data_IF_539382121275
#
_entry.id   IF_539382121275
#
_cell.length_a   1.000
_cell.length_b   1.000
_cell.length_c   1.000
_cell.angle_alpha   90.00
_cell.angle_beta   90.00
_cell.angle_gamma   90.00
#
_symmetry.space_group_name_H-M   'P 1'
#
loop_
_entity.id
_entity.type
_entity.pdbx_description
1 polymer ?
#
# COMPACT_ATOMS: atom_id res chain seq x y z
N UNK A 1 21.65 0.12 7.24
CA UNK A 1 22.00 -0.90 6.84
C UNK A 1 23.67 -0.76 6.49
N UNK A 2 24.25 0.57 5.85
CA UNK A 2 25.13 0.71 5.26
C UNK A 2 26.60 0.41 6.45
N UNK A 3 26.04 0.78 7.57
CA UNK A 3 27.43 0.33 8.38
C UNK A 3 27.72 -0.91 8.58
N UNK A 4 27.10 -1.70 8.38
CA UNK A 4 26.93 -3.36 8.11
C UNK A 4 27.04 -4.00 6.79
N UNK A 5 27.50 -3.08 6.58
CA UNK A 5 28.00 -3.73 4.69
C UNK A 5 26.39 -4.54 3.84
N UNK A 6 25.02 -3.97 4.71
CA UNK A 6 24.09 -4.05 3.52
C UNK A 6 23.43 -3.30 3.30
N UNK A 7 22.97 -3.21 2.03
CA UNK A 7 22.06 -1.86 0.66
C UNK A 7 20.66 -2.25 1.01
N UNK A 8 19.50 -1.33 1.16
CA UNK A 8 18.31 -1.13 1.57
C UNK A 8 17.67 0.09 0.94
N UNK A 9 18.14 -0.19 -0.21
CA UNK A 9 17.41 1.24 -1.34
C UNK A 9 16.34 1.65 -0.98
N UNK A 10 15.78 2.51 -0.28
CA UNK A 10 14.46 3.02 -0.44
C UNK A 10 14.11 4.26 -0.90
N UNK A 11 12.83 4.63 -1.77
CA UNK A 11 12.71 5.81 -1.82
C UNK A 11 10.79 6.43 -1.18
N UNK A 12 11.10 7.42 -1.08
CA UNK A 12 9.80 8.01 -0.23
C UNK A 12 8.62 8.11 -1.00
N UNK A 13 7.90 7.58 -0.30
CA UNK A 13 6.63 7.70 -0.64
C UNK A 13 5.19 7.88 0.43
N UNK A 14 4.78 9.42 -0.25
CA UNK A 14 3.78 9.61 1.11
C UNK A 14 2.38 9.58 0.87
N UNK A 15 1.40 8.91 1.76
CA UNK A 15 0.42 7.97 1.37
C UNK A 15 -0.31 9.51 2.71
N UNK A 16 -1.58 9.43 2.33
CA UNK A 16 -2.83 10.59 3.39
C UNK A 16 -3.83 9.54 3.65
N UNK A 17 -4.55 10.47 4.42
CA UNK A 17 -5.80 9.45 5.21
C UNK A 17 -6.63 10.02 5.59
N UNK A 18 -7.48 10.32 5.22
CA UNK A 18 -8.85 11.44 5.43
C UNK A 18 -9.97 10.49 6.24
N UNK A 19 -10.48 10.99 7.51
CA UNK A 19 -10.85 10.53 8.22
C UNK A 19 -12.39 10.67 8.52
N UNK A 20 -13.58 10.70 8.58
CA UNK A 20 -14.78 11.12 8.76
C UNK A 20 -14.98 10.77 10.55
N UNK A 21 -16.16 11.86 10.77
CA UNK A 21 -17.04 11.46 11.77
C UNK A 21 -17.89 9.73 11.85
N UNK A 22 -17.92 9.52 13.10
CA UNK A 22 -19.08 8.18 13.13
C UNK A 22 -20.09 8.03 12.60
N UNK A 23 -20.03 6.83 11.75
CA UNK A 23 -21.31 6.36 10.94
C UNK A 23 -21.87 4.92 11.60
N UNK A 24 -23.51 4.95 11.43
CA UNK A 24 -23.77 3.40 11.45
C UNK A 24 -22.69 2.50 10.73
N UNK A 25 -22.81 1.18 11.00
CA UNK A 25 -22.04 0.41 10.02
C UNK A 25 -22.63 0.69 8.56
N UNK A 26 -22.06 0.36 7.53
CA UNK A 26 -22.47 0.10 6.39
C UNK A 26 -21.89 -0.68 5.21
N UNK A 27 -20.28 -0.85 6.27
CA UNK A 27 -19.15 -1.60 5.09
C UNK A 27 -19.01 -3.06 6.07
N UNK A 28 -18.37 -4.17 5.89
CA UNK A 28 -18.19 -5.05 6.58
C UNK A 28 -17.05 -5.65 6.36
N UNK A 29 -17.03 -4.99 5.23
CA UNK A 29 -15.45 -5.74 4.66
C UNK A 29 -14.67 -4.40 3.86
N UNK A 30 -13.26 -4.10 4.54
CA UNK A 30 -12.62 -3.16 3.58
C UNK A 30 -12.32 -3.14 2.41
N UNK A 31 -13.00 -1.74 1.37
CA UNK A 31 -12.55 -1.95 0.08
C UNK A 31 -10.98 -1.48 -0.29
N UNK A 32 -10.41 -1.51 -1.06
CA UNK A 32 -9.05 -0.69 -1.71
C UNK A 32 -8.76 0.83 -1.33
N UNK A 33 -9.72 1.06 -0.94
CA UNK A 33 -9.50 3.18 -0.66
C UNK A 33 -10.55 3.52 0.55
N UNK A 34 -11.22 2.39 1.19
CA UNK A 34 -11.91 2.64 1.77
C UNK A 34 -11.66 1.37 3.35
N UNK A 35 -11.86 1.79 4.24
CA UNK A 35 -12.30 1.02 5.40
C UNK A 35 -13.18 1.76 6.67
N UNK A 36 -13.89 0.57 7.09
CA UNK A 36 -15.04 1.30 8.26
C UNK A 36 -14.32 0.84 9.55
N UNK A 37 -14.58 1.37 10.50
CA UNK A 37 -13.58 1.05 11.84
C UNK A 37 -14.76 0.92 12.70
N UNK A 38 -14.60 -0.47 13.88
CA UNK A 38 -15.79 -0.81 14.54
C UNK A 38 -16.43 0.20 15.15
N UNK A 39 -15.77 1.39 15.27
CA UNK A 39 -16.31 2.71 15.98
C UNK A 39 -17.21 3.55 15.32
N UNK A 40 -16.92 3.14 13.85
CA UNK A 40 -18.43 3.50 12.93
C UNK A 40 -17.17 4.20 11.92
N UNK A 41 -15.98 5.06 12.77
CA UNK A 41 -15.33 6.09 11.29
C UNK A 41 -15.06 5.57 10.10
N UNK A 42 -15.14 5.91 8.71
CA UNK A 42 -14.36 5.45 7.94
C UNK A 42 -13.19 6.42 7.50
N UNK A 43 -12.15 5.61 6.87
CA UNK A 43 -10.92 5.77 6.91
C UNK A 43 -10.80 6.08 4.92
N UNK A 44 -10.37 6.70 4.55
CA UNK A 44 -10.41 7.03 3.23
C UNK A 44 -8.67 7.16 2.88
N UNK A 45 -8.81 6.71 1.51
CA UNK A 45 -6.99 6.61 1.11
C UNK A 45 -6.38 6.07 -0.05
N UNK A 46 -5.44 5.27 0.14
CA UNK A 46 -4.79 4.95 -1.10
C UNK A 46 -3.86 5.73 -2.13
N UNK A 47 -3.37 7.31 -1.39
CA UNK A 47 -2.93 8.55 -2.42
C UNK A 47 -1.08 7.69 -2.60
N UNK A 48 -0.45 8.56 -2.68
CA UNK A 48 0.81 8.15 -3.75
C UNK A 48 1.12 9.21 -4.11
N UNK A 49 1.88 9.61 -3.65
CA UNK A 49 3.00 11.38 -3.56
C UNK A 49 4.27 11.13 -3.69
N UNK A 50 5.18 11.38 -3.98
CA UNK A 50 6.34 11.90 -4.13
C UNK A 50 6.85 12.78 -3.13
N UNK A 51 7.40 12.49 -2.00
CA UNK A 51 7.45 13.62 -1.10
C UNK A 51 8.03 12.97 -0.14
N UNK A 52 9.36 14.07 0.39
CA UNK A 52 9.84 13.56 1.68
C UNK A 52 9.65 14.75 2.96
N UNK A 53 8.80 14.94 2.91
CA UNK A 53 7.85 15.67 3.99
C UNK A 53 6.67 14.26 4.64
N UNK A 54 6.88 14.25 5.61
CA UNK A 54 6.01 12.82 6.30
C UNK A 54 4.69 13.64 6.57
N UNK A 55 4.55 14.79 7.19
CA UNK A 55 3.65 15.78 7.57
C UNK A 55 3.09 16.68 6.73
N UNK A 56 3.02 17.03 5.95
CA UNK A 56 2.62 17.62 4.61
C UNK A 56 1.01 17.33 4.36
N UNK A 57 0.35 17.94 3.95
CA UNK A 57 -0.79 17.90 3.69
C UNK A 57 -1.60 18.51 2.14
N UNK A 58 -1.76 17.88 1.40
CA UNK A 58 -1.91 18.43 -0.21
C UNK A 58 -3.22 18.35 -0.45
N UNK A 59 -4.74 19.04 0.32
CA UNK A 59 -5.64 19.80 -0.24
C UNK A 59 -6.25 19.12 -1.61
N UNK A 60 -5.45 18.71 -2.91
CA UNK A 60 -6.23 18.23 -3.63
C UNK A 60 -5.60 16.89 -3.90
N UNK A 61 -4.90 16.22 -3.18
CA UNK A 61 -5.09 14.66 -2.98
C UNK A 61 -6.48 14.61 -2.12
N UNK A 62 -6.05 15.27 -1.23
CA UNK A 62 -7.70 14.60 -0.07
C UNK A 62 -8.62 15.30 -0.94
N UNK A 63 -9.21 15.72 -1.95
CA UNK A 63 -10.25 16.19 -2.27
C UNK A 63 -10.73 15.00 -3.60
N UNK A 64 -9.26 14.54 -3.98
CA UNK A 64 -9.46 13.37 -4.94
C UNK A 64 -10.09 12.01 -4.14
N UNK A 65 -9.40 11.71 -3.18
CA UNK A 65 -9.87 10.95 -2.15
C UNK A 65 -11.00 10.85 -1.61
N UNK A 66 -11.91 11.39 -1.44
CA UNK A 66 -12.92 12.12 -0.97
C UNK A 66 -13.86 12.50 -2.00
N UNK A 67 -13.48 12.51 -3.50
CA UNK A 67 -14.33 12.47 -4.62
C UNK A 67 -14.75 10.58 -4.86
N UNK A 68 -13.27 10.38 -4.89
CA UNK A 68 -13.83 8.71 -5.35
C UNK A 68 -14.47 8.07 -4.16
N UNK A 69 -14.50 8.09 -3.27
CA UNK A 69 -15.32 7.96 -1.51
C UNK A 69 -16.81 7.97 -1.84
N UNK A 70 -17.39 9.16 -2.50
CA UNK A 70 -18.42 9.67 -2.51
C UNK A 70 -19.25 8.85 -4.37
N UNK A 71 -18.37 8.52 -5.14
CA UNK A 71 -18.65 8.19 -6.14
C UNK A 71 -18.85 6.48 -6.01
N UNK A 72 -18.26 5.82 -5.28
CA UNK A 72 -18.60 4.21 -4.29
C UNK A 72 -19.55 4.59 -3.58
N UNK A 73 -19.51 5.14 -2.52
CA UNK A 73 -20.63 5.39 -1.40
C UNK A 73 -21.27 6.36 -1.66
N UNK A 74 -22.49 6.87 -2.18
CA UNK A 74 -22.96 7.89 -2.09
C UNK A 74 -23.28 8.87 -0.71
N UNK A 75 -23.31 7.76 -0.12
CA UNK A 75 -23.85 7.88 1.79
C UNK A 75 -22.77 8.97 2.24
N UNK A 76 -21.49 9.00 1.57
CA UNK A 76 -20.17 9.72 2.17
C UNK A 76 -20.57 11.40 1.70
N UNK A 77 -21.69 11.55 0.82
CA UNK A 77 -21.40 13.00 0.21
C UNK A 77 -21.80 14.29 1.35
N UNK A 78 -22.39 13.85 2.24
CA UNK A 78 -22.83 14.90 3.59
C UNK A 78 -22.20 14.61 4.61
N UNK A 79 -21.30 13.92 5.04
CA UNK A 79 -20.00 13.29 6.04
C UNK A 79 -19.27 14.13 6.20
N UNK A 80 -19.08 14.75 7.75
CA UNK A 80 -17.75 15.51 8.06
C UNK A 80 -16.60 14.47 8.22
N UNK A 81 -15.25 15.34 7.58
CA UNK A 81 -14.35 14.96 8.14
C UNK A 81 -13.76 15.60 9.15
N UNK A 82 -13.40 14.55 10.08
CA UNK A 82 -12.61 15.00 11.58
C UNK A 82 -11.21 14.79 11.75
N UNK A 83 -10.77 14.42 10.79
CA UNK A 83 -9.04 14.35 10.84
C UNK A 83 -8.56 14.10 9.30
N UNK A 84 -7.12 14.49 8.89
CA UNK A 84 -6.97 13.71 7.91
C UNK A 84 -5.13 13.97 8.31
N UNK A 85 -4.11 13.16 7.66
CA UNK A 85 -2.90 12.67 8.61
C UNK A 85 -2.36 12.52 7.29
N UNK A 86 -1.00 12.10 7.31
CA UNK A 86 -0.17 11.67 6.21
C UNK A 86 1.53 11.06 6.82
N UNK A 87 1.80 9.97 6.37
CA UNK A 87 2.78 9.01 6.58
C UNK A 87 4.05 8.86 5.19
N UNK A 88 5.37 8.84 5.11
CA UNK A 88 5.39 7.99 4.34
C UNK A 88 6.02 6.59 4.36
N UNK A 89 5.73 6.43 3.87
CA UNK A 89 5.86 4.55 3.40
C UNK A 89 7.30 4.40 3.19
N UNK A 90 7.42 3.01 3.69
CA UNK A 90 8.54 2.44 3.14
C UNK A 90 8.28 1.18 1.97
N UNK A 91 8.81 2.48 0.82
CA UNK A 91 9.09 1.44 -0.53
C UNK A 91 10.35 1.27 -0.95
N UNK A 92 10.53 0.19 -1.41
CA UNK A 92 11.76 -0.39 -1.90
C UNK A 92 11.29 0.54 -3.60
N UNK A 93 12.40 0.29 -4.53
CA UNK A 93 12.76 0.34 -5.77
C UNK A 93 11.63 -0.17 -6.48
N UNK A 94 12.06 -1.48 -6.42
CA UNK A 94 10.78 -1.84 -7.39
C UNK A 94 8.98 -2.40 -6.74
N UNK A 95 9.22 -2.20 -5.19
CA UNK A 95 8.12 -2.68 -4.28
C UNK A 95 8.38 -4.07 -3.81
N UNK A 96 9.24 -4.41 -4.06
CA UNK A 96 9.80 -5.97 -3.88
C UNK A 96 10.46 -6.10 -2.39
N UNK A 97 9.93 -6.96 -1.41
CA UNK A 97 10.49 -7.40 -0.15
C UNK A 97 12.41 -6.98 -0.25
N UNK A 98 12.91 -6.66 0.97
CA UNK A 98 14.30 -7.02 0.69
C UNK A 98 14.66 -8.19 1.79
N UNK A 99 14.84 -8.80 1.18
CA UNK A 99 15.72 -10.24 2.73
C UNK A 99 17.38 -10.18 2.30
N UNK A 100 18.40 -9.64 3.28
CA UNK A 100 19.24 -9.69 3.05
C UNK A 100 20.61 -10.37 4.08
N UNK A 101 21.21 -10.74 3.71
CA UNK A 101 22.30 -11.30 5.13
C UNK A 101 23.96 -10.44 4.50
N UNK A 102 24.55 -9.97 5.91
CA UNK A 102 25.51 -9.05 5.73
C UNK A 102 26.71 -10.02 5.62
N UNK A 103 27.57 -9.94 4.53
CA UNK A 103 29.08 -10.70 4.02
C UNK A 103 29.98 -10.35 4.83
N UNK A 104 30.23 -8.82 5.94
CA UNK A 104 31.22 -8.25 5.96
C UNK A 104 30.55 -8.57 7.96
N UNK A 105 29.49 -8.53 8.02
CA UNK A 105 29.59 -8.87 9.51
C UNK A 105 28.40 -9.65 10.39
N UNK A 106 28.62 -11.14 10.19
CA UNK A 106 27.71 -11.83 10.25
C UNK A 106 27.04 -11.88 11.70
N UNK A 107 25.77 -12.57 11.04
CA UNK A 107 24.13 -12.13 12.24
C UNK A 107 24.03 -10.70 11.79
N UNK A 108 24.37 -10.15 10.98
CA UNK A 108 23.48 -9.01 10.69
C UNK A 108 22.41 -8.90 9.31
N UNK A 109 21.20 -8.91 9.23
CA UNK A 109 20.20 -8.97 8.26
C UNK A 109 19.46 -8.05 8.06
N UNK A 110 19.11 -7.64 6.71
CA UNK A 110 17.64 -6.78 7.01
C UNK A 110 16.47 -7.62 6.45
N UNK A 111 15.68 -6.98 6.58
CA UNK A 111 14.28 -7.65 6.54
C UNK A 111 13.04 -6.55 6.13
N UNK A 112 13.03 -5.76 5.27
CA UNK A 112 12.74 -4.25 4.31
C UNK A 112 11.10 -4.83 3.87
N UNK A 113 10.33 -4.42 3.72
CA UNK A 113 9.33 -4.33 3.03
C UNK A 113 7.99 -2.99 3.30
N UNK A 114 7.66 -2.71 1.99
CA UNK A 114 5.87 -2.45 1.76
C UNK A 114 5.30 -3.64 2.02
N UNK A 115 3.87 -3.07 2.89
CA UNK A 115 2.99 -4.02 3.29
C UNK A 115 3.19 -5.31 4.63
N UNK A 116 4.13 -4.88 5.25
CA UNK A 116 4.43 -5.84 6.53
C UNK A 116 3.26 -6.32 7.53
N UNK A 117 2.37 -5.63 7.18
CA UNK A 117 0.93 -6.44 8.04
C UNK A 117 0.68 -7.81 6.65
N UNK A 118 0.33 -7.50 5.55
CA UNK A 118 0.40 -8.67 4.53
C UNK A 118 0.97 -9.83 4.45
N UNK A 119 2.64 -9.20 4.58
CA UNK A 119 4.04 -10.05 4.87
C UNK A 119 4.20 -11.01 6.32
N UNK A 120 3.46 -10.90 7.85
CA UNK A 120 3.79 -10.93 8.57
C UNK A 120 3.84 -12.45 9.19
N UNK A 121 2.92 -13.00 8.30
CA UNK A 121 2.90 -14.44 8.50
C UNK A 121 4.29 -15.30 8.13
N UNK A 122 4.59 -15.16 7.05
CA UNK A 122 5.78 -14.88 6.04
C UNK A 122 6.83 -14.88 6.82
N UNK A 123 6.66 -13.82 7.49
CA UNK A 123 7.71 -13.17 8.44
C UNK A 123 8.12 -13.86 9.28
N UNK A 124 7.14 -14.29 10.15
CA UNK A 124 7.17 -15.25 11.42
C UNK A 124 7.47 -16.39 11.21
N UNK A 125 7.16 -17.16 10.33
CA UNK A 125 6.79 -18.25 10.34
C UNK A 125 7.64 -19.12 9.10
N UNK A 126 8.60 -18.21 8.35
CA UNK A 126 9.82 -18.52 7.38
C UNK A 126 10.73 -17.74 7.36
N UNK A 127 10.77 -16.32 7.62
CA UNK A 127 12.17 -15.68 7.60
C UNK A 127 12.77 -15.63 8.87
N UNK A 128 12.16 -15.21 10.54
CA UNK A 128 12.44 -15.59 11.45
C UNK A 128 13.43 -16.80 12.11
N UNK A 129 12.91 -17.90 11.13
CA UNK A 129 13.42 -18.76 11.58
C UNK A 129 15.10 -19.54 11.14
N UNK A 130 14.67 -18.73 9.86
CA UNK A 130 15.96 -18.78 8.72
C UNK A 130 16.95 -18.02 9.47
N UNK A 131 17.08 -16.73 9.97
CA UNK A 131 17.52 -15.97 10.76
C UNK A 131 17.87 -16.28 12.21
N UNK A 132 17.17 -17.08 12.78
CA UNK A 132 17.68 -17.82 13.72
C UNK A 132 18.05 -18.97 13.71
N UNK A 133 18.33 -19.43 12.64
CA UNK A 133 19.70 -20.49 12.19
C UNK A 133 20.60 -19.72 11.79
N UNK A 134 20.72 -19.07 11.54
CA UNK A 134 22.27 -17.75 10.71
C UNK A 134 22.46 -17.54 9.89
N UNK A 135 21.48 -17.98 8.70
CA UNK A 135 21.50 -18.05 7.56
C UNK A 135 20.00 -17.33 7.03
N UNK A 136 19.73 -16.75 6.33
CA UNK A 136 19.00 -16.41 5.55
C UNK A 136 19.53 -17.26 4.00
N UNK A 137 18.80 -18.49 3.91
CA UNK A 137 19.05 -19.35 2.82
C UNK A 137 19.12 -19.25 1.42
N UNK A 138 20.36 -18.25 1.29
CA UNK A 138 20.70 -17.40 -0.12
C UNK A 138 20.87 -19.00 -1.47
N UNK A 139 21.32 -19.91 -1.15
CA UNK A 139 21.59 -21.31 -1.29
C UNK A 139 20.45 -22.21 -2.11
N UNK A 140 19.11 -22.08 -1.80
CA UNK A 140 17.93 -22.22 -2.51
C UNK A 140 17.86 -20.85 -3.42
N UNK A 141 17.21 -21.84 -4.40
CA UNK A 141 16.73 -20.73 -5.58
C UNK A 141 15.49 -20.07 -4.76
N UNK A 142 15.39 -18.62 -4.82
CA UNK A 142 13.84 -18.54 -4.07
C UNK A 142 12.95 -18.28 -5.71
N UNK A 143 13.79 -18.95 -6.62
CA UNK A 143 12.55 -18.56 -7.92
C UNK A 143 11.28 -19.00 -7.87
N UNK A 144 10.99 -20.63 -6.78
CA UNK A 144 9.42 -20.60 -6.83
C UNK A 144 8.99 -19.19 -5.70
N UNK A 145 9.12 -19.25 -4.79
CA UNK A 145 8.09 -18.33 -3.98
C UNK A 145 9.01 -16.88 -4.01
N UNK A 146 9.85 -16.29 -5.13
CA UNK A 146 10.60 -14.94 -5.43
C UNK A 146 9.31 -14.69 -6.78
N UNK A 147 9.29 -15.94 -7.58
CA UNK A 147 8.16 -16.01 -8.71
C UNK A 147 6.81 -15.67 -8.34
N UNK A 148 6.51 -16.31 -7.07
CA UNK A 148 4.99 -16.62 -7.12
C UNK A 148 4.66 -15.12 -6.44
N UNK A 149 5.49 -14.64 -5.58
CA UNK A 149 5.22 -13.46 -5.27
C UNK A 149 5.53 -11.88 -6.15
N UNK A 150 6.61 -12.48 -7.16
CA UNK A 150 6.55 -11.32 -8.41
C UNK A 150 5.21 -11.87 -9.10
N UNK A 151 4.27 -12.89 -9.66
CA UNK A 151 3.49 -13.08 -10.11
C UNK A 151 2.26 -12.56 -9.79
N UNK A 152 2.24 -12.63 -8.41
CA UNK A 152 1.21 -12.13 -7.96
C UNK A 152 1.25 -10.18 -7.59
N UNK A 153 2.48 -10.14 -7.53
CA UNK A 153 2.32 -8.55 -7.27
C UNK A 153 2.23 -7.89 -8.91
N UNK A 154 2.68 -8.99 -10.05
CA UNK A 154 2.21 -8.44 -11.65
C UNK A 154 0.95 -8.77 -12.17
N UNK A 155 0.45 -9.87 -11.25
CA UNK A 155 -1.20 -10.13 -11.55
C UNK A 155 -2.05 -8.93 -10.92
N UNK A 156 -1.12 -8.53 -9.70
CA UNK A 156 -2.19 -6.99 -8.86
C UNK A 156 -1.96 -6.17 -9.89
N UNK A 157 -1.18 -5.55 -10.51
CA UNK A 157 -0.68 -4.69 -11.32
C UNK A 157 -1.47 -4.55 -12.34
N UNK A 158 -1.31 -5.94 -13.27
CA UNK A 158 -2.38 -6.14 -14.45
C UNK A 158 -3.99 -5.62 -14.43
N UNK A 159 -4.32 -6.06 -13.17
CA UNK A 159 -5.31 -6.31 -12.77
C UNK A 159 -5.74 -4.35 -12.46
N UNK A 160 -4.96 -3.90 -11.80
CA UNK A 160 -5.53 -2.41 -11.78
C UNK A 160 -5.01 -1.31 -13.21
N UNK A 161 -4.28 -2.01 -13.95
CA UNK A 161 -3.79 -1.35 -15.45
C UNK A 161 -5.65 -1.50 -16.05
N UNK A 162 -5.72 -2.73 -15.88
CA UNK A 162 -7.17 -3.12 -16.45
C UNK A 162 -8.47 -2.65 -16.16
N UNK A 163 -8.57 -2.32 -14.68
CA UNK A 163 -9.28 -1.57 -13.84
C UNK A 163 -9.54 -0.46 -14.67
N UNK A 164 -8.15 0.70 -14.55
CA UNK A 164 -8.00 2.10 -14.77
C UNK A 164 -8.90 2.27 -16.65
N UNK A 165 -8.00 1.12 -17.65
CA UNK A 165 -8.75 1.26 -18.54
C UNK A 165 -9.96 1.29 -18.91
N UNK A 166 -10.75 0.16 -17.93
CA UNK A 166 -12.16 0.08 -18.21
C UNK A 166 -12.73 1.18 -17.55
N UNK A 167 -12.23 2.04 -16.49
CA UNK A 167 -12.84 3.32 -15.94
C UNK A 167 -12.76 4.82 -17.42
N UNK A 168 -11.66 4.28 -18.03
CA UNK A 168 -11.08 5.48 -18.93
C UNK A 168 -12.44 5.15 -20.16
N UNK A 169 -11.97 4.11 -20.56
CA UNK A 169 -13.24 3.73 -21.96
C UNK A 169 -15.08 4.20 -21.07
N UNK A 170 -15.14 3.71 -19.88
CA UNK A 170 -16.62 4.16 -19.65
C UNK A 170 -17.04 5.51 -19.17
N UNK A 171 -15.80 6.47 -18.73
CA UNK A 171 -15.48 7.68 -18.62
C UNK A 171 -16.27 8.97 -19.92
N UNK A 172 -15.16 7.96 -21.10
CA UNK A 172 -15.85 8.46 -22.37
C UNK A 172 -16.91 8.28 -23.48
N UNK A 173 -17.31 7.50 -22.46
CA UNK A 173 -18.66 6.84 -23.16
C UNK A 173 -20.14 7.40 -22.64
N UNK A 174 -19.65 8.48 -21.17
CA UNK A 174 -20.74 9.00 -20.77
C UNK A 174 -20.82 10.74 -21.33
N UNK A 175 -19.85 11.03 -21.71
CA UNK A 175 -19.52 12.32 -21.79
C UNK A 175 -20.19 12.60 -23.44
N UNK A 176 -20.42 11.55 -24.21
CA UNK A 176 -21.00 11.50 -25.90
C UNK A 176 -22.35 11.61 -25.42
N UNK A 177 -23.24 11.14 -24.66
CA UNK A 177 -24.67 10.51 -24.58
C UNK A 177 -25.39 11.84 -23.80
N UNK A 178 -24.89 12.89 -23.24
CA UNK A 178 -25.34 14.30 -22.91
C UNK A 178 -25.94 15.51 -23.76
N UNK A 179 -26.28 15.02 -25.13
CA UNK A 179 -27.82 15.71 -25.80
C UNK A 179 -28.81 15.73 -24.91
N UNK A 180 -29.27 16.26 -23.91
CA UNK A 180 -30.40 16.40 -23.67
C UNK A 180 -30.88 17.61 -22.41
#
# INVERSE_FOLDING_TARGET
APMVGLDCPMRPERGQIVVTERLRPFLNHPVVTLRQTDEGTVMIGDSKEESVDPSGLTIGVSATEAERAVRQFPLLANVNVVRTWSAIRVMTQDGFPIYDESKTHPGAFTVCCHSGVTFAANHALTIAPMIARGALDAGRDPAPEKAALRTAAAATDALRADAIKLGEQNGGKRAKDGDF
#
